data_IF_401035714111
#
_entry.id   IF_401035714111
#
_cell.length_a   1.000
_cell.length_b   1.000
_cell.length_c   1.000
_cell.angle_alpha   90.00
_cell.angle_beta   90.00
_cell.angle_gamma   90.00
#
_symmetry.space_group_name_H-M   'P 1'
#
loop_
_entity.id
_entity.type
_entity.pdbx_description
1 polymer ?
#
# COMPACT_ATOMS: atom_id res chain seq x y z
N UNK A 1 30.02 51.54 -6.70
CA UNK A 1 29.75 50.34 -6.16
C UNK A 1 28.91 49.89 -5.87
N UNK A 2 27.40 50.40 -6.21
CA UNK A 2 26.32 49.92 -5.68
C UNK A 2 25.50 49.12 -6.23
N UNK A 3 25.55 48.84 -7.16
CA UNK A 3 24.43 47.91 -8.61
C UNK A 3 24.66 46.50 -8.27
N UNK A 4 26.05 46.38 -8.70
CA UNK A 4 26.22 44.98 -8.66
C UNK A 4 25.88 44.11 -7.63
N UNK A 5 25.84 44.68 -6.31
CA UNK A 5 25.49 43.75 -4.78
C UNK A 5 24.35 43.45 -4.86
N UNK A 6 23.59 44.94 -5.12
CA UNK A 6 22.29 44.81 -5.63
C UNK A 6 21.61 43.24 -5.91
N UNK A 7 21.87 43.10 -7.16
CA UNK A 7 21.73 42.29 -8.24
C UNK A 7 22.27 40.98 -7.39
N UNK A 8 23.54 40.81 -7.22
CA UNK A 8 23.99 39.62 -6.32
C UNK A 8 23.00 39.02 -5.03
N UNK A 9 22.20 40.31 -4.52
CA UNK A 9 21.59 40.09 -3.27
C UNK A 9 20.24 39.62 -3.18
N UNK A 10 20.06 40.23 -4.87
CA UNK A 10 18.56 39.83 -5.01
C UNK A 10 18.46 38.44 -5.99
N UNK A 11 20.15 37.71 -5.81
CA UNK A 11 20.12 36.65 -7.13
C UNK A 11 19.89 35.53 -6.08
N UNK A 12 20.64 35.94 -4.71
CA UNK A 12 20.49 35.23 -3.52
C UNK A 12 19.18 34.84 -2.70
N UNK A 13 18.85 36.09 -2.68
CA UNK A 13 17.15 36.02 -2.41
C UNK A 13 16.24 35.29 -3.21
N UNK A 14 16.32 34.98 -4.39
CA UNK A 14 15.33 34.29 -5.42
C UNK A 14 16.23 32.34 -5.28
N UNK A 15 17.52 32.31 -4.83
CA UNK A 15 17.73 31.07 -5.06
C UNK A 15 17.50 30.48 -3.26
N UNK A 16 17.25 31.31 -2.40
CA UNK A 16 16.67 31.13 -0.93
C UNK A 16 15.39 30.46 -1.23
N UNK A 17 14.68 31.53 -1.64
CA UNK A 17 13.08 31.25 -2.01
C UNK A 17 12.54 29.73 -2.86
N UNK A 18 13.35 29.73 -3.73
CA UNK A 18 12.78 27.64 -4.49
C UNK A 18 13.66 26.58 -3.56
N UNK A 19 14.15 27.14 -2.59
CA UNK A 19 14.64 25.73 -1.72
C UNK A 19 13.63 25.38 -0.64
N UNK A 20 12.78 26.57 -0.57
CA UNK A 20 12.04 26.01 0.35
C UNK A 20 10.49 25.02 -0.13
N UNK A 21 10.58 25.14 -1.50
CA UNK A 21 9.35 24.51 -2.26
C UNK A 21 10.03 22.46 -2.60
N UNK A 22 10.90 22.71 -2.12
CA UNK A 22 11.39 20.91 -2.05
C UNK A 22 10.68 20.33 -0.87
N UNK A 23 10.26 20.38 0.26
CA UNK A 23 9.84 19.75 1.30
C UNK A 23 8.85 19.44 1.36
N UNK A 24 9.34 17.88 0.19
CA UNK A 24 7.91 16.69 0.81
C UNK A 24 7.98 15.97 1.84
N UNK A 25 7.01 16.27 2.88
CA UNK A 25 6.66 15.27 4.16
C UNK A 25 6.51 14.30 3.74
N UNK A 26 7.11 13.58 3.41
CA UNK A 26 7.23 11.72 3.42
C UNK A 26 6.87 11.68 5.14
N UNK A 27 5.54 10.82 4.78
CA UNK A 27 5.37 10.38 6.49
C UNK A 27 6.01 8.65 6.12
N UNK A 28 7.28 8.66 6.56
CA UNK A 28 7.92 7.51 6.66
C UNK A 28 6.89 6.63 7.90
N UNK A 29 5.85 5.92 7.24
CA UNK A 29 4.88 5.20 8.28
C UNK A 29 5.41 4.09 8.25
N UNK A 30 6.75 3.62 9.37
CA UNK A 30 7.49 2.95 10.15
C UNK A 30 6.76 1.20 9.40
N UNK A 31 5.30 1.14 9.45
CA UNK A 31 4.72 0.01 9.28
C UNK A 31 5.13 -0.77 7.94
N UNK A 32 5.81 0.08 6.74
CA UNK A 32 5.57 -0.46 5.50
C UNK A 32 7.69 -0.72 4.96
N UNK A 33 7.90 -0.40 5.94
CA UNK A 33 9.35 -0.92 5.76
C UNK A 33 9.50 -2.14 6.03
N UNK A 34 9.26 -3.19 4.97
CA UNK A 34 9.74 -4.96 4.96
C UNK A 34 11.30 -4.61 4.91
N UNK A 35 11.58 -5.18 6.38
CA UNK A 35 13.13 -5.33 6.47
C UNK A 35 13.75 -6.25 5.13
N UNK A 36 14.65 -5.90 3.83
CA UNK A 36 14.89 -6.34 3.11
C UNK A 36 15.18 -8.12 3.43
N UNK A 37 16.08 -8.30 4.33
CA UNK A 37 16.27 -9.44 5.29
C UNK A 37 15.24 -10.12 5.85
N UNK A 38 14.28 -9.71 6.30
CA UNK A 38 12.07 -10.27 6.96
C UNK A 38 12.65 -11.66 5.58
N UNK A 39 12.33 -12.19 6.56
CA UNK A 39 11.44 -14.17 5.90
C UNK A 39 9.82 -13.63 6.22
N UNK A 40 9.54 -13.04 4.62
CA UNK A 40 8.24 -13.22 4.62
C UNK A 40 7.39 -14.16 4.47
N UNK A 41 7.85 -15.43 4.00
CA UNK A 41 7.33 -16.39 3.32
C UNK A 41 6.55 -16.33 2.03
N UNK A 42 6.26 -17.61 1.47
CA UNK A 42 5.83 -17.46 -0.17
C UNK A 42 4.48 -17.37 0.77
N UNK A 43 3.49 -16.49 0.08
CA UNK A 43 1.85 -16.29 0.12
C UNK A 43 1.14 -17.77 -0.17
N UNK A 44 0.48 -18.27 0.31
CA UNK A 44 -0.56 -19.38 0.11
C UNK A 44 -1.89 -19.32 0.51
N UNK A 45 -2.16 -19.97 -0.54
CA UNK A 45 -3.81 -19.86 -0.17
C UNK A 45 -4.07 -21.51 -0.01
N UNK A 46 -4.88 -21.48 0.96
CA UNK A 46 -5.91 -22.63 1.25
C UNK A 46 -7.26 -23.05 0.70
N UNK A 47 -7.69 -22.02 1.07
CA UNK A 47 -9.30 -22.09 0.46
C UNK A 47 -10.02 -20.13 0.08
N UNK A 48 -11.11 -20.59 0.08
CA UNK A 48 -12.00 -18.73 0.06
C UNK A 48 -13.40 -19.64 0.72
N UNK A 49 -13.62 -18.52 1.64
CA UNK A 49 -15.14 -18.92 1.99
C UNK A 49 -16.18 -17.91 1.99
N UNK A 50 -17.47 -17.71 2.12
CA UNK A 50 -18.34 -16.69 2.58
C UNK A 50 -18.08 -15.72 3.58
N UNK A 51 -18.27 -14.63 3.25
CA UNK A 51 -18.37 -13.79 4.59
C UNK A 51 -19.54 -13.19 5.36
N UNK A 52 -20.30 -14.09 4.84
CA UNK A 52 -21.42 -13.90 5.84
C UNK A 52 -21.56 -15.30 7.08
N UNK A 53 -22.23 -14.77 7.76
CA UNK A 53 -21.44 -15.42 9.15
C UNK A 53 -22.38 -16.92 9.43
N UNK A 54 -23.76 -16.76 8.88
CA UNK A 54 -24.59 -17.98 8.46
C UNK A 54 -23.82 -18.57 7.88
N UNK A 55 -22.74 -18.61 6.47
CA UNK A 55 -22.25 -19.39 5.95
C UNK A 55 -21.02 -19.42 5.90
N UNK A 56 -20.34 -19.13 6.92
CA UNK A 56 -18.76 -19.09 7.20
C UNK A 56 -18.28 -20.67 7.24
N UNK A 57 -18.92 -21.74 7.47
CA UNK A 57 -18.38 -22.67 6.88
C UNK A 57 -18.31 -23.59 5.60
N UNK A 58 -19.17 -22.41 4.68
CA UNK A 58 -19.23 -22.84 3.46
C UNK A 58 -17.83 -22.32 2.66
N UNK A 59 -16.98 -23.44 2.00
CA UNK A 59 -15.63 -23.51 1.28
C UNK A 59 -16.50 -22.88 -0.32
N UNK A 60 -16.26 -21.83 -1.42
CA UNK A 60 -16.53 -21.82 -1.96
C UNK A 60 -15.54 -21.51 -3.53
N UNK A 61 -15.62 -22.21 -4.47
CA UNK A 61 -14.96 -22.16 -5.80
C UNK A 61 -15.49 -21.32 -6.94
N UNK A 62 -16.33 -20.89 -7.00
CA UNK A 62 -16.91 -19.65 -7.31
C UNK A 62 -17.44 -18.59 -6.73
N UNK A 63 -17.78 -16.85 -7.07
CA UNK A 63 -18.02 -16.09 -6.66
C UNK A 63 -18.80 -15.35 -7.33
N UNK A 64 -19.48 -13.89 -7.73
CA UNK A 64 -20.45 -13.20 -8.55
C UNK A 64 -19.37 -11.84 -8.38
N UNK A 65 -18.83 -10.84 -9.02
CA UNK A 65 -18.60 -10.01 -9.51
C UNK A 65 -18.99 -9.00 -8.63
N UNK A 66 -17.87 -8.48 -7.76
CA UNK A 66 -19.12 -7.61 -6.62
C UNK A 66 -19.05 -8.23 -5.20
N UNK A 67 -18.82 -9.78 -5.23
CA UNK A 67 -19.15 -10.13 -3.84
C UNK A 67 -17.82 -10.18 -3.09
N UNK A 68 -18.18 -9.94 -1.54
CA UNK A 68 -17.14 -10.09 -0.90
C UNK A 68 -17.09 -11.49 -0.64
N UNK A 69 -15.90 -11.66 -0.50
CA UNK A 69 -15.03 -12.93 -0.24
C UNK A 69 -13.88 -13.20 0.66
N UNK A 70 -13.95 -13.84 1.90
CA UNK A 70 -12.71 -13.95 2.46
C UNK A 70 -11.51 -14.91 1.64
N UNK A 71 -10.15 -14.34 1.60
CA UNK A 71 -9.19 -15.71 0.99
C UNK A 71 -8.34 -15.95 2.28
N UNK A 72 -8.03 -17.44 2.44
CA UNK A 72 -8.18 -17.65 3.78
C UNK A 72 -6.56 -18.47 3.67
N UNK A 73 -5.42 -18.43 4.37
CA UNK A 73 -4.04 -19.10 3.86
C UNK A 73 -2.79 -18.35 4.57
N UNK A 74 -1.71 -18.44 4.35
CA UNK A 74 -0.52 -18.19 5.11
C UNK A 74 0.49 -17.33 4.36
N UNK A 75 1.21 -16.68 5.16
CA UNK A 75 2.25 -15.58 4.40
C UNK A 75 1.37 -14.45 3.73
N UNK A 76 0.40 -14.32 4.14
CA UNK A 76 -0.79 -12.99 3.26
C UNK A 76 -0.71 -11.56 3.86
N UNK A 77 0.44 -11.36 4.65
CA UNK A 77 0.20 -9.69 5.41
C UNK A 77 0.80 -8.56 4.15
N UNK A 78 1.50 -9.11 3.78
CA UNK A 78 2.10 -8.16 2.40
C UNK A 78 1.83 -8.11 1.00
N UNK A 79 0.56 -8.72 0.95
CA UNK A 79 -0.13 -8.54 -0.34
C UNK A 79 -0.61 -7.04 -0.92
N UNK A 80 0.31 -6.89 -1.88
CA UNK A 80 -0.47 -5.35 -1.96
C UNK A 80 -1.56 -5.61 -3.15
N UNK A 81 -1.58 -6.40 -3.79
CA UNK A 81 -2.34 -6.31 -4.94
C UNK A 81 -3.28 -7.91 -5.29
N UNK A 82 -4.47 -8.35 -5.54
CA UNK A 82 -5.36 -9.10 -5.92
C UNK A 82 -5.40 -8.97 -7.31
N UNK A 83 -5.88 -10.03 -7.97
CA UNK A 83 -5.96 -10.11 -9.64
C UNK A 83 -7.04 -11.15 -9.92
N UNK A 84 -8.19 -10.64 -10.20
CA UNK A 84 -9.19 -12.08 -10.54
C UNK A 84 -9.36 -11.48 -12.14
N UNK A 85 -8.89 -12.94 -13.35
CA UNK A 85 -8.45 -13.23 -14.44
C UNK A 85 -8.28 -11.43 -14.88
N UNK A 86 -7.05 -10.96 -15.17
CA UNK A 86 -6.57 -9.92 -15.48
C UNK A 86 -7.79 -8.43 -15.09
N UNK A 87 -8.13 -8.77 -13.98
CA UNK A 87 -8.63 -7.66 -13.19
C UNK A 87 -8.43 -7.74 -11.91
N UNK A 88 -8.05 -6.02 -11.47
CA UNK A 88 -7.17 -5.61 -9.94
C UNK A 88 -8.29 -5.45 -9.66
N UNK A 89 -8.64 -5.93 -8.14
CA UNK A 89 -9.34 -5.65 -7.02
C UNK A 89 -9.12 -5.08 -6.51
N UNK A 90 -10.20 -3.95 -5.84
CA UNK A 90 -9.67 -3.33 -4.54
C UNK A 90 -9.60 -3.67 -3.28
N UNK A 91 -8.40 -3.40 -3.34
CA UNK A 91 -8.29 -4.05 -2.25
C UNK A 91 -7.91 -2.92 -0.53
N UNK A 92 -8.30 -3.27 0.40
CA UNK A 92 -8.50 -2.35 1.78
C UNK A 92 -7.18 -3.08 2.94
N UNK A 93 -6.41 -2.41 2.82
CA UNK A 93 -4.93 -3.05 3.49
C UNK A 93 -5.39 -3.25 5.19
N UNK A 94 -6.13 -3.03 5.52
CA UNK A 94 -6.80 -2.71 6.82
C UNK A 94 -7.33 -4.46 7.26
N UNK A 95 -7.65 -4.93 6.02
CA UNK A 95 -8.41 -5.64 6.22
C UNK A 95 -7.36 -6.85 5.57
N UNK A 96 -6.44 -6.83 5.70
CA UNK A 96 -5.05 -7.73 4.81
C UNK A 96 -4.58 -7.95 6.47
N UNK A 97 -4.51 -9.33 6.98
CA UNK A 97 -4.08 -9.89 7.87
C UNK A 97 -2.92 -10.81 7.14
N UNK A 98 -1.75 -11.65 7.73
CA UNK A 98 -0.86 -12.62 7.67
C UNK A 98 -1.95 -14.06 7.27
N UNK A 99 -3.23 -14.30 7.78
CA UNK A 99 -4.06 -15.49 7.65
C UNK A 99 -5.16 -15.18 6.46
N UNK A 100 -5.44 -13.91 6.45
CA UNK A 100 -6.96 -13.86 6.08
C UNK A 100 -6.78 -12.33 4.90
N UNK A 101 -7.16 -12.18 4.29
CA UNK A 101 -7.88 -11.08 3.18
C UNK A 101 -9.02 -11.35 2.91
N UNK A 102 -9.96 -9.89 2.83
CA UNK A 102 -11.57 -9.32 2.66
C UNK A 102 -11.31 -8.20 1.84
#
# INVERSE_FOLDING_TARGET
>A
MNLSYKKLSLFAFLLLALGYLTTSCLKEDDDTVIDPNADIGNPEVHYIRSTDPAAADSLIVSAFMGSLVAIVGEDLGYTVEIWFNDQQAALTPTYVTDKTIL
#
